data_IF_411151219888
#
_entry.id   IF_411151219888
#
_cell.length_a   1.000
_cell.length_b   1.000
_cell.length_c   1.000
_cell.angle_alpha   90.00
_cell.angle_beta   90.00
_cell.angle_gamma   90.00
#
_symmetry.space_group_name_H-M   'P 1'
#
loop_
_entity.id
_entity.type
_entity.pdbx_description
1 polymer ?
#
# COMPACT_ATOMS: atom_id res chain seq x y z
N UNK A 1 -18.56 -18.27 7.13
CA UNK A 1 -17.09 -17.73 7.33
C UNK A 1 -17.34 -16.95 8.53
N UNK A 2 -15.82 -16.22 8.57
CA UNK A 2 -15.10 -15.24 10.00
C UNK A 2 -15.86 -14.14 9.57
N UNK A 3 -16.22 -13.79 10.91
CA UNK A 3 -16.49 -12.18 11.09
C UNK A 3 -15.54 -11.16 11.09
N UNK A 4 -15.45 -10.10 10.28
CA UNK A 4 -14.79 -9.00 10.28
C UNK A 4 -14.77 -8.19 11.02
N UNK A 5 -15.53 -7.60 11.89
CA UNK A 5 -16.84 -6.30 12.51
C UNK A 5 -15.07 -5.73 13.36
N UNK A 6 -14.68 -6.31 13.91
CA UNK A 6 -13.52 -5.74 15.29
C UNK A 6 -12.41 -5.37 14.31
N UNK A 7 -12.49 -6.29 12.72
CA UNK A 7 -11.20 -6.67 12.18
C UNK A 7 -10.83 -5.24 11.38
N UNK A 8 -12.28 -5.02 10.80
CA UNK A 8 -12.50 -4.03 9.94
C UNK A 8 -12.56 -2.64 10.87
N UNK A 9 -13.28 -2.59 12.39
CA UNK A 9 -12.56 -1.34 12.81
C UNK A 9 -11.11 -0.98 12.92
N UNK A 10 -10.74 -1.92 13.58
CA UNK A 10 -8.98 -1.75 13.81
C UNK A 10 -8.24 -0.87 12.14
N UNK A 11 -8.85 -1.48 11.26
CA UNK A 11 -8.28 -1.42 9.97
C UNK A 11 -8.76 0.11 9.91
N UNK A 12 -10.37 0.46 10.18
CA UNK A 12 -10.81 1.36 9.71
C UNK A 12 -10.05 3.08 10.87
N UNK A 13 -10.09 2.91 11.91
CA UNK A 13 -9.36 3.32 13.19
C UNK A 13 -7.86 3.40 12.86
N UNK A 14 -7.03 2.74 12.47
CA UNK A 14 -5.84 2.95 12.32
C UNK A 14 -5.30 3.72 10.97
N UNK A 15 -6.09 3.65 9.35
CA UNK A 15 -6.45 4.63 8.26
C UNK A 15 -6.50 6.03 8.64
N UNK A 16 -7.52 6.19 9.69
CA UNK A 16 -8.10 7.51 10.23
C UNK A 16 -6.70 8.16 10.81
N UNK A 17 -5.97 7.10 11.55
CA UNK A 17 -4.55 7.32 12.43
C UNK A 17 -3.47 8.19 11.40
N UNK A 18 -3.29 7.18 10.08
CA UNK A 18 -2.77 7.47 9.21
C UNK A 18 -3.08 9.11 8.60
N UNK A 19 -4.21 8.91 8.01
CA UNK A 19 -4.66 10.48 7.67
C UNK A 19 -4.49 11.77 8.59
N UNK A 20 -4.58 11.20 9.71
CA UNK A 20 -3.91 12.72 11.06
C UNK A 20 -2.22 12.83 10.46
N UNK A 21 -1.59 11.99 10.73
CA UNK A 21 -0.46 12.25 10.24
C UNK A 21 -0.17 12.63 8.51
N UNK A 22 -0.89 12.43 8.08
CA UNK A 22 -0.72 12.70 6.77
C UNK A 22 -0.93 14.63 6.07
N UNK A 23 -1.94 15.15 7.03
CA UNK A 23 -2.47 16.29 7.13
C UNK A 23 -1.89 17.14 8.04
N UNK A 24 -1.47 16.71 9.11
CA UNK A 24 -0.83 16.96 9.94
C UNK A 24 1.04 17.10 9.22
N UNK A 25 1.57 16.46 8.92
CA UNK A 25 2.70 16.52 7.60
C UNK A 25 2.86 17.17 6.60
N UNK A 26 1.67 17.55 5.71
CA UNK A 26 1.40 18.74 5.39
C UNK A 26 1.46 19.93 5.61
N UNK A 27 0.42 20.41 6.50
CA UNK A 27 0.02 21.50 7.05
C UNK A 27 1.46 22.25 7.63
N UNK A 28 2.55 22.10 7.95
CA UNK A 28 3.69 22.45 8.50
C UNK A 28 4.37 22.60 7.50
N UNK A 29 4.53 22.19 6.30
CA UNK A 29 4.98 22.09 5.11
C UNK A 29 4.35 23.36 4.16
N UNK A 30 3.30 23.43 4.28
CA UNK A 30 2.55 24.25 3.63
C UNK A 30 3.34 26.06 3.07
N UNK A 31 3.68 26.46 4.49
CA UNK A 31 4.14 27.88 3.88
C UNK A 31 5.87 27.38 3.35
N UNK A 32 6.46 26.58 3.65
CA UNK A 32 7.53 26.29 2.81
C UNK A 32 7.19 25.77 1.38
N UNK A 33 7.06 25.27 1.06
CA UNK A 33 6.42 24.55 -0.02
C UNK A 33 5.58 25.01 -0.78
N UNK A 34 4.23 25.14 -0.44
CA UNK A 34 3.37 25.49 -1.51
C UNK A 34 2.84 26.78 -0.90
N UNK A 35 3.36 28.03 -0.27
CA UNK A 35 2.62 28.90 -0.05
C UNK A 35 3.02 30.11 -1.40
N UNK A 36 2.97 31.39 -1.59
CA UNK A 36 2.54 32.36 -1.95
C UNK A 36 4.48 32.54 -2.13
N UNK A 37 5.27 32.38 -1.27
CA UNK A 37 6.83 32.90 -1.28
C UNK A 37 7.24 31.13 -1.19
N UNK A 38 6.68 30.26 -1.13
CA UNK A 38 6.84 28.28 -1.06
C UNK A 38 7.84 27.93 -2.40
N UNK A 39 8.64 26.93 -2.29
CA UNK A 39 9.53 26.57 -2.92
C UNK A 39 8.97 26.09 -4.62
N UNK A 40 7.46 25.51 -4.42
CA UNK A 40 6.78 25.51 -5.30
C UNK A 40 5.30 25.81 -5.18
N UNK A 41 4.56 27.22 -5.76
CA UNK A 41 3.36 28.01 -4.90
C UNK A 41 2.33 27.06 -5.50
N UNK A 42 1.32 26.51 -4.82
CA UNK A 42 0.16 25.76 -5.33
C UNK A 42 -0.60 26.85 -6.40
N UNK A 43 -0.80 27.92 -5.99
CA UNK A 43 -1.43 29.17 -6.56
C UNK A 43 -1.02 28.96 -8.13
N UNK A 44 0.15 28.59 -9.04
CA UNK A 44 0.38 28.24 -10.15
C UNK A 44 -0.29 27.22 -11.32
N UNK A 45 -0.88 26.13 -10.23
CA UNK A 45 -1.75 25.30 -10.77
C UNK A 45 -2.92 25.91 -11.00
N UNK A 46 -3.43 26.87 -10.56
CA UNK A 46 -5.09 26.99 -10.72
C UNK A 46 -5.19 28.32 -11.48
N UNK A 47 -3.67 28.96 -11.46
CA UNK A 47 -3.46 30.11 -12.34
C UNK A 47 -3.98 29.80 -14.39
N UNK A 48 -4.67 30.87 -14.51
CA UNK A 48 -5.23 31.07 -16.13
C UNK A 48 -6.51 30.28 -16.15
N UNK A 49 -7.11 29.62 -15.31
CA UNK A 49 -8.30 28.97 -15.48
C UNK A 49 -9.57 30.10 -14.62
N UNK A 50 -9.51 31.45 -14.16
CA UNK A 50 -9.94 32.38 -13.10
C UNK A 50 -11.75 32.83 -14.21
N UNK A 51 -11.37 32.57 -15.57
CA UNK A 51 -12.46 33.07 -16.37
C UNK A 51 -13.50 31.96 -16.77
N UNK A 52 -12.92 30.39 -15.93
CA UNK A 52 -13.95 29.34 -16.68
C UNK A 52 -14.79 29.30 -15.56
N UNK A 53 -16.06 28.69 -15.90
CA UNK A 53 -17.32 28.30 -14.99
C UNK A 53 -16.88 27.17 -13.74
N UNK A 54 -17.44 27.37 -12.73
CA UNK A 54 -16.54 26.52 -12.22
C UNK A 54 -16.95 24.42 -12.16
N UNK A 55 -17.85 24.26 -13.33
CA UNK A 55 -18.01 23.21 -13.89
C UNK A 55 -17.00 22.62 -14.35
N UNK A 56 -16.28 23.47 -15.49
CA UNK A 56 -15.06 22.99 -16.33
C UNK A 56 -13.70 23.38 -15.83
N UNK A 57 -13.64 24.13 -14.10
CA UNK A 57 -12.12 23.65 -13.76
C UNK A 57 -12.27 22.82 -12.88
N UNK A 58 -13.69 22.28 -12.34
CA UNK A 58 -13.60 20.58 -11.23
C UNK A 58 -13.19 19.75 -12.98
N UNK A 59 -13.85 19.81 -13.80
CA UNK A 59 -13.75 18.71 -14.69
C UNK A 59 -11.78 18.42 -15.21
N UNK A 60 -11.08 19.99 -15.07
CA UNK A 60 -9.85 19.82 -15.64
C UNK A 60 -8.64 19.26 -14.49
N UNK A 61 -8.91 19.92 -13.16
CA UNK A 61 -8.39 19.79 -12.07
C UNK A 61 -9.20 19.17 -10.75
N UNK A 62 -9.87 18.23 -10.40
CA UNK A 62 -11.05 18.54 -9.57
C UNK A 62 -9.80 18.72 -8.46
N UNK A 63 -10.36 19.69 -7.68
CA UNK A 63 -9.72 20.32 -6.69
C UNK A 63 -11.02 21.38 -5.78
N UNK A 64 -11.21 20.90 -4.65
CA UNK A 64 -11.91 21.72 -3.50
C UNK A 64 -11.04 23.17 -3.34
N UNK A 65 -10.03 23.28 -3.69
CA UNK A 65 -9.49 24.89 -4.03
C UNK A 65 -9.64 25.96 -4.82
N UNK A 66 -10.58 25.34 -5.57
CA UNK A 66 -11.56 26.02 -6.63
C UNK A 66 -12.72 27.05 -5.69
N UNK A 67 -13.26 26.46 -4.41
CA UNK A 67 -13.64 27.42 -4.04
C UNK A 67 -13.07 28.24 -2.87
N UNK A 68 -11.98 28.50 -2.46
CA UNK A 68 -10.83 29.50 -1.94
C UNK A 68 -11.35 31.07 -2.57
N UNK A 69 -11.52 31.67 -3.61
CA UNK A 69 -12.34 32.94 -3.96
C UNK A 69 -13.93 32.92 -3.34
N UNK A 70 -14.47 31.50 -3.33
CA UNK A 70 -15.60 31.97 -2.63
C UNK A 70 -16.21 32.36 -1.22
N UNK A 71 -14.96 31.76 -0.37
CA UNK A 71 -14.91 32.09 1.34
C UNK A 71 -14.04 33.23 1.31
N UNK A 72 -13.24 34.35 0.25
CA UNK A 72 -12.41 34.85 0.55
C UNK A 72 -10.84 34.24 0.85
N UNK A 73 -10.68 33.21 0.68
CA UNK A 73 -9.09 32.83 1.00
C UNK A 73 -8.73 32.51 -0.09
N UNK A 74 -7.11 32.87 0.34
CA UNK A 74 -5.84 32.50 -0.49
C UNK A 74 -5.84 31.05 -1.08
N UNK A 75 -5.13 30.64 -1.79
CA UNK A 75 -5.02 29.41 -2.08
C UNK A 75 -3.84 28.80 -0.89
N UNK A 76 -2.96 29.17 -0.46
CA UNK A 76 -2.74 28.77 1.01
C UNK A 76 -3.31 28.66 2.06
N UNK A 77 -4.01 29.96 2.48
CA UNK A 77 -5.10 29.54 3.52
C UNK A 77 -6.21 28.37 3.20
N UNK A 78 -6.56 28.21 2.03
CA UNK A 78 -7.25 26.97 1.70
C UNK A 78 -6.76 25.86 1.93
N UNK A 79 -5.40 25.73 1.29
CA UNK A 79 -4.81 24.40 2.14
C UNK A 79 -4.43 24.06 3.43
N UNK A 80 -4.40 25.37 4.01
CA UNK A 80 -4.40 24.71 5.87
C UNK A 80 -5.38 24.25 6.35
N UNK A 81 -6.83 25.18 5.60
CA UNK A 81 -7.83 25.01 6.15
C UNK A 81 -8.60 23.35 5.95
N UNK A 82 -8.24 22.86 4.37
CA UNK A 82 -8.26 21.39 4.15
C UNK A 82 -7.75 20.60 4.83
N UNK A 83 -6.48 21.22 5.20
CA UNK A 83 -5.13 20.42 6.03
C UNK A 83 -5.98 20.17 7.83
N UNK A 84 -6.53 21.15 8.61
CA UNK A 84 -7.41 20.87 9.74
C UNK A 84 -8.28 20.45 9.57
N UNK A 85 -9.26 20.69 8.82
CA UNK A 85 -10.37 20.00 8.25
C UNK A 85 -10.09 18.54 8.44
N UNK A 86 -9.19 17.82 7.63
CA UNK A 86 -8.59 16.17 7.47
C UNK A 86 -8.36 15.73 8.84
N UNK A 87 -7.07 16.60 9.49
CA UNK A 87 -6.80 16.48 10.64
C UNK A 87 -8.22 15.99 11.89
N UNK A 88 -8.94 16.74 11.48
CA UNK A 88 -10.34 17.31 12.71
C UNK A 88 -11.23 15.69 12.66
N UNK A 89 -11.42 15.45 10.46
CA UNK A 89 -11.80 14.18 10.88
C UNK A 89 -11.66 12.89 10.74
N UNK A 90 -9.85 13.06 10.81
CA UNK A 90 -8.76 11.86 10.93
C UNK A 90 -9.17 11.68 12.68
N UNK A 91 -8.75 12.63 13.43
CA UNK A 91 -8.77 12.65 14.90
C UNK A 91 -10.12 12.00 15.70
N UNK A 92 -11.05 12.35 14.56
CA UNK A 92 -12.78 12.17 15.19
C UNK A 92 -13.11 10.64 14.89
N UNK A 93 -12.26 9.95 13.63
CA UNK A 93 -12.42 8.64 13.70
C UNK A 93 -11.65 7.56 14.02
N UNK A 94 -10.65 8.22 14.74
CA UNK A 94 -9.53 7.14 15.02
C UNK A 94 -10.32 6.92 16.47
N UNK A 95 -10.37 8.06 17.67
CA UNK A 95 -11.31 8.24 18.85
C UNK A 95 -12.54 7.49 18.69
N UNK A 96 -13.45 8.02 17.76
CA UNK A 96 -14.92 7.57 17.59
C UNK A 96 -15.32 6.12 16.93
N UNK A 97 -15.34 5.23 17.17
CA UNK A 97 -15.81 4.47 15.49
C UNK A 97 -17.39 4.92 14.95
N UNK A 98 -17.83 5.76 15.90
CA UNK A 98 -19.21 6.23 15.02
C UNK A 98 -18.75 6.80 13.83
N UNK A 99 -17.19 7.70 14.22
CA UNK A 99 -17.44 8.71 12.53
C UNK A 99 -16.24 7.82 11.95
N UNK A 100 -16.29 6.49 11.82
CA UNK A 100 -15.72 5.42 10.81
C UNK A 100 -16.95 4.64 10.06
N UNK A 101 -17.42 5.87 9.25
CA UNK A 101 -18.10 5.46 8.47
C UNK A 101 -18.31 5.84 7.01
N UNK A 102 -19.16 6.08 6.02
CA UNK A 102 -18.30 6.31 4.38
C UNK A 102 -18.70 7.78 4.49
N UNK A 103 -19.14 8.84 4.67
CA UNK A 103 -19.49 9.90 4.84
C UNK A 103 -18.02 10.67 5.16
N UNK A 104 -17.64 9.85 6.32
CA UNK A 104 -16.23 10.74 6.79
C UNK A 104 -15.15 10.11 5.63
N UNK A 105 -14.85 9.22 5.31
CA UNK A 105 -13.97 8.44 4.48
C UNK A 105 -13.86 9.12 3.34
N UNK A 106 -15.31 9.25 2.96
CA UNK A 106 -15.29 10.60 1.45
C UNK A 106 -14.74 11.91 1.48
N UNK A 107 -15.03 12.20 2.79
CA UNK A 107 -14.59 13.49 3.02
C UNK A 107 -13.22 13.79 2.95
N UNK A 108 -12.62 12.33 3.99
CA UNK A 108 -11.29 12.43 4.51
C UNK A 108 -10.29 12.40 3.00
N UNK A 109 -10.95 11.59 2.17
CA UNK A 109 -10.19 11.35 0.36
C UNK A 109 -10.05 12.49 -0.08
N UNK A 110 -11.53 13.31 -0.38
CA UNK A 110 -11.66 14.52 -1.40
C UNK A 110 -10.85 15.49 -0.59
N UNK A 111 -10.48 15.69 0.24
CA UNK A 111 -9.72 16.59 1.17
C UNK A 111 -8.50 16.25 0.60
N UNK A 112 -7.64 15.01 0.73
CA UNK A 112 -6.28 14.83 0.54
C UNK A 112 -5.86 14.41 -1.11
N UNK A 113 -6.99 14.06 -1.96
CA UNK A 113 -7.41 14.34 -3.11
C UNK A 113 -7.11 15.16 -3.82
N UNK A 114 -7.84 16.74 -3.36
CA UNK A 114 -7.81 18.28 -3.45
C UNK A 114 -6.66 18.33 -3.49
N UNK A 115 -5.62 18.32 -2.49
CA UNK A 115 -4.18 18.72 -2.28
C UNK A 115 -3.45 18.22 -3.15
N UNK A 116 -3.00 16.64 -3.52
CA UNK A 116 -2.80 16.14 -4.18
C UNK A 116 -2.30 16.68 -5.61
N UNK A 117 -3.68 16.69 -5.66
CA UNK A 117 -3.74 17.85 -7.33
C UNK A 117 -3.34 18.71 -7.81
N UNK A 118 -2.66 19.58 -6.81
CA UNK A 118 -1.76 20.43 -6.22
C UNK A 118 -0.32 20.91 -5.72
N UNK A 119 -0.51 19.41 -5.44
CA UNK A 119 1.05 19.08 -4.94
C UNK A 119 1.97 19.20 -5.39
N UNK A 120 2.24 18.92 -6.80
CA UNK A 120 3.51 18.99 -7.79
C UNK A 120 4.26 18.24 -7.42
N UNK A 121 5.77 17.64 -7.31
CA UNK A 121 6.49 16.91 -7.17
C UNK A 121 6.77 16.32 -6.08
N UNK A 122 6.31 17.14 -4.48
CA UNK A 122 6.11 16.84 -3.23
C UNK A 122 5.05 15.30 -2.92
N UNK A 123 4.03 15.80 -3.51
CA UNK A 123 3.09 14.67 -3.78
C UNK A 123 3.47 13.27 -4.52
N UNK A 124 4.05 13.08 -5.28
CA UNK A 124 4.02 12.12 -6.09
C UNK A 124 4.87 10.80 -6.15
N UNK A 125 4.94 10.98 -4.42
CA UNK A 125 5.83 9.16 -3.92
C UNK A 125 4.65 8.57 -3.98
N UNK A 126 5.29 7.34 -3.42
CA UNK A 126 4.47 6.38 -3.78
C UNK A 126 3.40 5.95 -2.47
N UNK A 127 3.64 6.37 -1.01
CA UNK A 127 3.07 6.66 -0.07
C UNK A 127 1.41 7.59 -0.20
N UNK A 128 1.68 9.13 -0.83
CA UNK A 128 0.46 9.42 -1.10
C UNK A 128 -0.86 8.63 -2.48
N UNK A 129 -0.30 8.50 -3.17
CA UNK A 129 -0.84 7.44 -4.25
C UNK A 129 -1.32 6.12 -3.49
N UNK A 130 -0.49 5.48 -2.34
CA UNK A 130 -1.13 4.20 -1.55
C UNK A 130 -2.64 4.74 -0.59
N UNK A 131 -2.34 6.02 -0.47
CA UNK A 131 -3.03 7.12 0.58
C UNK A 131 -4.40 6.77 -0.09
N UNK A 132 -4.19 7.13 -1.33
CA UNK A 132 -5.23 7.58 -1.91
C UNK A 132 -6.02 6.49 -2.30
N UNK A 133 -5.02 5.11 -3.50
CA UNK A 133 -6.19 4.08 -3.12
C UNK A 133 -6.41 3.38 -1.86
N UNK A 134 -6.09 3.26 -1.17
CA UNK A 134 -6.81 2.91 0.47
C UNK A 134 -7.70 3.55 1.34
N UNK A 135 -7.64 4.80 0.97
CA UNK A 135 -8.97 5.40 1.29
C UNK A 135 -10.33 5.75 -0.16
N UNK A 136 -10.17 5.42 -0.82
CA UNK A 136 -11.30 4.98 -1.90
C UNK A 136 -11.64 3.43 -1.28
N UNK A 137 -11.07 2.66 -0.65
CA UNK A 137 -11.47 1.61 -0.57
C UNK A 137 -11.95 1.25 0.65
N UNK A 138 -11.76 2.36 1.60
CA UNK A 138 -12.03 2.52 2.59
C UNK A 138 -13.79 3.29 3.15
N UNK A 139 -13.97 3.77 1.62
CA UNK A 139 -15.30 4.45 1.32
C UNK A 139 -16.53 3.14 1.17
N UNK A 140 -15.55 2.03 0.56
CA UNK A 140 -16.45 0.70 0.36
C UNK A 140 -16.50 -0.05 1.55
N UNK A 141 -15.30 -0.18 2.05
CA UNK A 141 -15.71 -0.82 3.66
C UNK A 141 -16.17 -0.70 4.62
N UNK A 142 -16.35 0.99 4.55
CA UNK A 142 -17.02 1.31 5.97
C UNK A 142 -18.30 1.14 5.70
N UNK A 143 -19.10 1.12 7.12
CA UNK A 143 -20.68 1.19 7.13
C UNK A 143 -21.06 2.31 6.94
N UNK A 144 -22.68 2.46 6.74
CA UNK A 144 -22.89 3.64 5.99
C UNK A 144 -23.85 4.39 6.84
N UNK A 145 -23.79 4.17 8.55
CA UNK A 145 -24.60 5.06 9.61
C UNK A 145 -23.77 4.88 11.05
N UNK A 146 -24.15 6.25 11.64
CA UNK A 146 -23.85 6.50 12.37
C UNK A 146 -25.08 6.16 13.88
N UNK A 147 -25.92 5.14 13.05
CA UNK A 147 -27.13 4.85 13.96
C UNK A 147 -26.60 3.46 14.93
N UNK A 148 -27.15 3.10 15.89
CA UNK A 148 -26.77 2.13 17.10
C UNK A 148 -26.95 0.99 16.45
N UNK A 149 -27.66 0.57 15.71
CA UNK A 149 -28.24 -0.46 15.28
C UNK A 149 -27.17 -1.08 14.40
N UNK A 150 -26.62 -0.26 13.42
CA UNK A 150 -25.90 -0.48 12.80
C UNK A 150 -24.30 -1.04 13.04
N UNK A 151 -23.93 -0.66 14.14
CA UNK A 151 -22.91 -1.40 15.24
C UNK A 151 -22.98 -2.39 15.91
N UNK A 152 -24.16 -2.49 16.26
CA UNK A 152 -24.62 -3.89 17.00
C UNK A 152 -24.92 -4.83 15.97
N UNK A 153 -25.35 -4.69 14.66
CA UNK A 153 -25.14 -5.68 13.65
C UNK A 153 -23.88 -6.40 13.45
N UNK A 154 -23.94 -7.60 13.14
CA UNK A 154 -22.96 -8.58 13.08
C UNK A 154 -22.67 -8.68 11.32
N UNK A 155 -21.25 -8.89 11.35
CA UNK A 155 -20.56 -8.78 9.71
C UNK A 155 -21.95 -9.18 8.45
N UNK A 156 -22.18 -8.30 7.68
CA UNK A 156 -22.96 -8.78 6.68
C UNK A 156 -22.10 -9.40 5.42
N UNK A 157 -23.04 -10.16 4.94
CA UNK A 157 -21.98 -11.41 3.75
C UNK A 157 -21.32 -10.54 2.67
N UNK A 158 -21.53 -9.17 2.14
CA UNK A 158 -20.82 -8.07 1.32
C UNK A 158 -19.40 -7.85 2.30
N UNK A 159 -19.21 -7.78 3.52
CA UNK A 159 -18.60 -7.12 4.28
C UNK A 159 -16.99 -8.16 3.56
N UNK A 160 -16.90 -9.32 3.58
CA UNK A 160 -16.15 -10.10 2.80
C UNK A 160 -15.63 -9.84 1.40
N UNK A 161 -16.36 -9.33 0.66
CA UNK A 161 -16.31 -9.42 -0.63
C UNK A 161 -15.27 -7.73 -0.76
N UNK A 162 -15.78 -6.85 0.14
CA UNK A 162 -14.93 -5.23 -0.07
C UNK A 162 -13.69 -5.48 0.87
N UNK A 163 -13.42 -6.17 2.29
CA UNK A 163 -12.33 -6.68 2.60
C UNK A 163 -11.26 -7.15 1.86
N UNK A 164 -11.59 -8.23 1.23
CA UNK A 164 -10.97 -8.99 0.16
C UNK A 164 -10.24 -8.03 -0.72
N UNK A 165 -10.56 -6.67 -1.36
CA UNK A 165 -10.27 -5.88 -2.25
C UNK A 165 -9.33 -5.59 -1.39
N UNK A 166 -9.19 -5.15 0.14
CA UNK A 166 -8.04 -4.99 1.25
C UNK A 166 -6.63 -5.58 0.56
N UNK A 167 -6.76 -6.71 0.83
CA UNK A 167 -5.97 -7.83 0.72
C UNK A 167 -5.42 -7.65 -0.36
N UNK A 168 -6.46 -7.67 -1.62
CA UNK A 168 -5.63 -7.45 -3.09
C UNK A 168 -4.98 -6.56 -3.21
N UNK A 169 -4.90 -5.08 -2.59
CA UNK A 169 -4.23 -3.97 -2.79
C UNK A 169 -3.14 -4.65 -1.48
N UNK A 170 -2.76 -4.87 -0.97
CA UNK A 170 -1.67 -5.36 0.09
C UNK A 170 -1.14 -6.28 -0.70
N UNK A 171 -1.56 -7.31 -1.26
CA UNK A 171 -0.83 -8.15 -2.33
C UNK A 171 -0.20 -7.59 -3.51
N UNK A 172 -1.03 -6.86 -4.02
CA UNK A 172 -0.24 -5.97 -5.35
C UNK A 172 0.87 -5.19 -4.87
N UNK A 173 0.54 -4.40 -3.58
CA UNK A 173 2.21 -3.44 -3.31
C UNK A 173 2.98 -4.91 -2.55
N UNK A 174 3.22 -5.39 -2.06
CA UNK A 174 3.71 -6.44 -1.45
C UNK A 174 4.60 -6.96 -2.55
N UNK A 175 3.69 -7.73 -3.60
CA UNK A 175 4.59 -8.52 -4.54
C UNK A 175 5.24 -7.46 -5.79
N UNK A 176 5.01 -6.00 -5.79
CA UNK A 176 5.23 -5.10 -7.06
C UNK A 176 6.78 -5.04 -6.04
N UNK A 177 7.19 -5.14 -5.10
CA UNK A 177 8.03 -4.02 -4.48
C UNK A 177 9.96 -4.88 -5.00
N UNK A 178 9.73 -6.05 -4.60
CA UNK A 178 10.78 -7.33 -5.05
C UNK A 178 11.04 -6.99 -6.24
N UNK A 179 9.69 -7.70 -7.16
CA UNK A 179 9.91 -7.65 -8.62
C UNK A 179 10.78 -6.63 -8.75
N UNK A 180 10.23 -5.24 -8.89
CA UNK A 180 10.38 -4.20 -9.36
C UNK A 180 12.48 -3.76 -8.73
N UNK A 181 12.87 -4.11 -7.40
CA UNK A 181 14.39 -4.85 -7.09
C UNK A 181 14.98 -5.53 -8.06
N UNK A 182 14.67 -6.60 -8.60
CA UNK A 182 14.99 -7.42 -9.20
C UNK A 182 15.16 -6.88 -10.46
N UNK A 183 13.82 -6.80 -11.29
CA UNK A 183 14.04 -5.97 -12.75
C UNK A 183 14.87 -5.13 -12.91
N UNK A 184 15.13 -4.18 -11.89
CA UNK A 184 15.61 -2.65 -12.18
C UNK A 184 17.38 -3.22 -12.72
N UNK A 185 17.77 -4.84 -12.86
CA UNK A 185 19.07 -4.78 -13.13
C UNK A 185 20.25 -5.05 -11.88
N UNK A 186 19.56 -3.86 -11.02
CA UNK A 186 20.62 -3.57 -10.18
C UNK A 186 22.16 -4.35 -9.27
N UNK A 187 22.81 -4.15 -9.61
CA UNK A 187 23.82 -5.64 -9.22
C UNK A 187 23.76 -5.64 -7.56
N UNK A 188 23.52 -4.49 -6.92
CA UNK A 188 23.51 -4.65 -5.39
C UNK A 188 22.00 -5.72 -4.71
N UNK A 189 21.55 -5.27 -5.29
CA UNK A 189 20.35 -6.75 -5.03
C UNK A 189 20.30 -8.08 -5.73
N UNK A 190 20.91 -8.14 -6.88
CA UNK A 190 21.50 -9.41 -7.40
C UNK A 190 22.41 -9.95 -6.53
N UNK A 191 23.56 -9.48 -6.02
CA UNK A 191 24.58 -9.79 -4.79
C UNK A 191 24.34 -9.88 -4.04
N UNK A 192 22.44 -8.98 -3.41
CA UNK A 192 22.64 -9.51 -1.90
C UNK A 192 22.93 -8.16 -1.42
N UNK A 193 23.85 -7.69 -1.61
CA UNK A 193 24.85 -6.28 -0.43
C UNK A 193 23.84 -5.17 -0.52
N UNK A 194 22.41 -4.94 -1.00
CA UNK A 194 21.84 -3.60 -0.87
C UNK A 194 21.57 -2.93 0.31
N UNK A 195 20.96 -4.56 1.23
CA UNK A 195 21.36 -3.55 2.84
C UNK A 195 21.97 -2.48 3.15
N UNK A 196 23.48 -3.21 3.05
CA UNK A 196 24.74 -3.18 2.99
C UNK A 196 25.02 -1.37 3.35
N UNK A 197 24.33 -1.13 1.99
CA UNK A 197 24.69 0.52 1.40
C UNK A 197 23.11 1.20 1.95
N UNK A 198 22.29 0.67 1.82
CA UNK A 198 21.10 1.18 2.49
C UNK A 198 20.32 1.89 3.98
N UNK A 199 21.43 1.02 4.98
CA UNK A 199 21.26 2.07 5.91
C UNK A 199 21.74 3.16 6.25
N UNK A 200 23.16 2.96 4.91
CA UNK A 200 23.85 3.94 5.47
C UNK A 200 23.43 5.18 4.51
N UNK A 201 22.71 4.96 3.13
CA UNK A 201 22.77 6.08 1.99
C UNK A 201 21.14 6.53 2.44
N UNK A 202 19.99 5.67 3.22
CA UNK A 202 18.76 6.07 3.40
C UNK A 202 18.63 7.63 3.84
N UNK A 203 17.60 8.43 3.75
CA UNK A 203 17.45 10.00 3.25
C UNK A 203 17.05 9.81 4.95
N UNK A 204 16.49 9.26 5.47
CA UNK A 204 16.16 9.71 6.78
C UNK A 204 15.91 8.65 8.22
N UNK A 205 17.42 8.05 8.36
CA UNK A 205 17.62 7.03 9.16
C UNK A 205 17.27 7.15 10.51
N UNK A 206 16.83 6.56 11.19
CA UNK A 206 16.74 6.42 12.94
C UNK A 206 18.07 5.91 13.52
N UNK A 207 18.50 6.19 14.62
CA UNK A 207 19.89 5.65 15.29
C UNK A 207 20.05 4.51 14.92
N UNK A 208 19.29 3.39 15.32
CA UNK A 208 19.00 1.95 14.95
C UNK A 208 19.58 1.63 13.83
N UNK A 209 19.90 2.61 12.64
CA UNK A 209 20.21 2.12 11.05
C UNK A 209 22.10 1.65 11.48
N UNK A 210 22.22 2.63 12.36
CA UNK A 210 23.54 2.80 12.58
C UNK A 210 24.52 1.27 12.87
N UNK A 211 23.79 0.92 13.69
CA UNK A 211 23.88 -0.50 14.24
C UNK A 211 23.67 -1.45 13.29
N UNK A 212 22.46 -1.50 12.35
CA UNK A 212 22.38 -2.05 11.73
C UNK A 212 23.69 -2.69 10.40
N UNK A 213 23.93 -1.22 9.58
CA UNK A 213 24.87 -1.00 9.01
C UNK A 213 26.23 -1.86 9.50
N UNK A 214 26.60 -1.72 10.58
CA UNK A 214 27.94 -2.86 11.19
C UNK A 214 27.14 -4.19 11.64
N UNK A 215 26.24 -4.41 10.85
CA UNK A 215 25.77 -6.27 11.00
C UNK A 215 27.02 -6.54 10.48
N UNK A 216 27.69 -8.13 10.26
CA UNK A 216 28.43 -8.86 9.76
C UNK A 216 27.75 -9.09 8.54
N UNK A 217 28.87 -8.87 7.13
CA UNK A 217 28.35 -8.76 5.65
C UNK A 217 27.38 -9.98 5.74
N UNK A 218 27.77 -10.92 5.96
CA UNK A 218 27.06 -12.14 5.27
C UNK A 218 25.49 -12.36 6.21
N UNK A 219 25.32 -11.75 7.19
CA UNK A 219 23.97 -10.87 8.06
C UNK A 219 23.21 -10.20 7.18
N UNK A 220 23.96 -9.14 6.52
CA UNK A 220 23.62 -8.32 5.83
C UNK A 220 22.44 -8.63 4.97
N UNK A 221 23.52 -9.83 4.02
CA UNK A 221 23.20 -10.46 2.82
C UNK A 221 21.91 -11.71 3.05
N UNK A 222 21.70 -12.14 4.07
CA UNK A 222 20.88 -13.02 4.64
C UNK A 222 19.15 -11.90 5.01
N UNK A 223 19.40 -11.10 5.37
CA UNK A 223 18.70 -10.00 6.00
C UNK A 223 17.94 -9.36 4.49
N UNK A 224 18.88 -9.28 3.19
CA UNK A 224 18.45 -8.78 2.14
C UNK A 224 17.68 -10.34 1.40
N UNK A 225 18.24 -10.86 1.38
CA UNK A 225 17.60 -12.35 0.82
C UNK A 225 16.16 -12.77 1.76
N UNK A 226 15.60 -12.56 3.08
CA UNK A 226 14.95 -12.53 3.59
C UNK A 226 14.05 -11.66 3.18
N UNK A 227 14.38 -10.89 3.60
CA UNK A 227 13.53 -9.49 3.01
C UNK A 227 12.59 -9.16 1.70
N UNK A 228 13.40 -9.94 0.47
CA UNK A 228 13.28 -10.16 -0.67
C UNK A 228 12.10 -11.28 -0.95
N UNK A 229 12.54 -12.52 -0.24
CA UNK A 229 11.71 -13.92 0.25
C UNK A 229 10.39 -13.27 0.61
N UNK A 230 10.31 -12.60 1.88
CA UNK A 230 8.59 -11.89 2.36
C UNK A 230 8.04 -11.26 1.66
N UNK A 231 8.51 -10.87 0.90
CA UNK A 231 7.86 -9.87 -0.20
C UNK A 231 7.34 -10.63 -1.34
N UNK A 232 8.16 -11.67 -1.65
CA UNK A 232 8.19 -11.96 -2.90
C UNK A 232 6.98 -13.32 -2.92
N UNK A 233 7.82 -14.51 -1.79
CA UNK A 233 7.04 -15.95 -1.54
C UNK A 233 5.98 -15.85 -0.66
N UNK A 234 5.47 -14.85 0.07
CA UNK A 234 4.93 -15.10 1.17
C UNK A 234 3.56 -14.26 0.38
N UNK A 235 3.18 -13.27 -0.65
CA UNK A 235 2.00 -12.83 -0.96
C UNK A 235 0.81 -13.40 -1.60
N UNK A 236 1.24 -15.00 -2.06
CA UNK A 236 0.15 -15.76 -2.69
C UNK A 236 -0.80 -16.57 -1.63
N UNK A 237 -0.20 -16.35 -0.28
CA UNK A 237 -0.52 -16.87 1.06
C UNK A 237 -1.84 -15.94 1.79
N UNK A 238 -1.78 -14.64 1.49
CA UNK A 238 -3.13 -13.42 1.75
C UNK A 238 -3.93 -13.91 0.85
N UNK A 239 -4.30 -14.50 -0.26
CA UNK A 239 -5.30 -15.20 -1.40
C UNK A 239 -5.77 -16.52 -1.02
N UNK A 240 -5.01 -17.27 -0.11
CA UNK A 240 -5.79 -18.62 -0.19
C UNK A 240 -6.82 -18.29 1.14
N UNK A 241 -7.83 -19.15 1.24
CA UNK A 241 -8.84 -19.63 1.97
C UNK A 241 -8.56 -20.42 3.55
N UNK A 242 -6.79 -19.79 3.66
CA UNK A 242 -6.41 -20.89 4.90
C UNK A 242 -5.98 -19.75 5.55
N UNK A 243 -6.82 -19.90 7.00
CA UNK A 243 -6.18 -19.34 8.02
C UNK A 243 -5.06 -18.88 8.82
N UNK A 244 -4.72 -20.28 9.06
CA UNK A 244 -3.19 -19.83 9.27
C UNK A 244 -2.20 -19.93 8.52
N UNK A 245 -2.41 -19.91 7.15
CA UNK A 245 -1.04 -19.57 6.46
C UNK A 245 -1.26 -18.12 5.90
N UNK A 246 -2.58 -17.18 6.45
CA UNK A 246 -2.71 -15.24 5.99
C UNK A 246 -1.78 -15.53 7.70
N UNK A 247 -2.31 -16.09 9.05
CA UNK A 247 -1.58 -15.52 10.32
C UNK A 247 -0.44 -15.34 10.20
N UNK A 248 0.27 -16.30 9.75
CA UNK A 248 2.01 -16.82 9.36
C UNK A 248 2.45 -15.21 8.45
N UNK A 249 1.69 -15.40 7.36
CA UNK A 249 2.19 -14.26 6.42
C UNK A 249 2.13 -12.85 7.80
N UNK A 250 1.02 -12.83 8.05
CA UNK A 250 0.83 -11.63 8.81
C UNK A 250 2.06 -11.21 9.38
N UNK A 251 2.37 -11.83 10.27
CA UNK A 251 3.21 -11.86 11.36
C UNK A 251 4.54 -11.47 10.29
N UNK A 252 5.10 -12.13 9.60
CA UNK A 252 6.29 -11.65 8.84
C UNK A 252 5.99 -10.60 8.19
N UNK A 253 5.07 -9.93 7.63
CA UNK A 253 4.98 -8.61 7.09
C UNK A 253 4.95 -7.56 8.75
N UNK A 254 4.06 -7.99 9.72
CA UNK A 254 4.48 -7.20 10.42
C UNK A 254 5.88 -7.03 11.36
N UNK A 255 6.22 -8.31 11.38
CA UNK A 255 7.59 -8.23 11.54
C UNK A 255 8.90 -7.28 10.74
N UNK A 256 8.72 -7.35 9.44
CA UNK A 256 8.98 -6.29 8.30
C UNK A 256 8.79 -5.01 8.19
N UNK A 257 7.84 -4.62 8.21
CA UNK A 257 7.47 -3.14 8.62
C UNK A 257 7.72 -2.67 9.82
N UNK A 258 7.73 -3.27 11.40
CA UNK A 258 8.53 -2.47 12.61
C UNK A 258 10.07 -2.70 12.38
N UNK A 259 10.36 -3.92 11.28
CA UNK A 259 11.94 -3.59 11.58
C UNK A 259 12.08 -1.94 10.70
N UNK A 260 11.40 -1.98 9.62
CA UNK A 260 11.52 -1.04 8.39
C UNK A 260 11.29 0.69 9.11
N UNK A 261 10.09 0.39 10.07
CA UNK A 261 10.01 1.66 11.04
C UNK A 261 11.17 2.00 11.94
N UNK A 262 11.79 1.09 12.99
CA UNK A 262 12.87 1.30 13.53
C UNK A 262 14.19 1.64 13.07
N UNK A 263 14.17 1.25 11.59
CA UNK A 263 15.35 1.71 11.32
C UNK A 263 15.70 2.87 10.16
N UNK A 264 14.40 3.18 9.90
CA UNK A 264 14.06 4.84 8.97
C UNK A 264 12.70 5.13 8.65
N UNK A 265 12.45 6.37 8.39
CA UNK A 265 11.50 7.18 8.59
C UNK A 265 11.37 6.62 6.88
N UNK A 266 9.75 6.20 6.65
CA UNK A 266 8.88 6.34 5.57
C UNK A 266 7.87 7.07 5.60
N UNK A 267 7.76 8.43 6.06
CA UNK A 267 6.40 8.84 6.61
C UNK A 267 5.25 8.02 6.91
N UNK A 268 4.43 7.88 6.46
CA UNK A 268 2.87 6.71 6.97
C UNK A 268 3.34 5.61 6.23
N UNK A 269 4.14 5.35 5.22
CA UNK A 269 3.91 4.24 4.65
C UNK A 269 3.61 3.07 5.01
N UNK A 270 4.60 2.59 5.93
CA UNK A 270 4.89 1.73 6.97
C UNK A 270 3.26 0.99 7.65
N UNK A 271 3.06 2.34 8.34
CA UNK A 271 1.60 1.99 9.47
C UNK A 271 0.28 1.83 8.38
N UNK A 272 0.64 2.58 6.98
CA UNK A 272 -0.56 2.26 6.34
C UNK A 272 -0.55 0.59 5.74
N UNK A 273 0.55 0.22 5.43
CA UNK A 273 1.34 -1.16 4.89
C UNK A 273 0.38 -2.24 6.08
N UNK A 274 0.81 -1.83 7.38
CA UNK A 274 0.82 -2.87 8.96
C UNK A 274 -1.20 -2.52 8.86
N UNK A 275 -1.59 -1.25 8.82
CA UNK A 275 -2.87 -1.21 8.89
C UNK A 275 -4.11 -2.21 7.50
N UNK A 276 -2.98 -2.10 6.26
CA UNK A 276 -3.47 -3.46 4.91
C UNK A 276 -3.43 -4.67 5.94
N UNK A 277 -2.05 -4.96 6.30
CA UNK A 277 -2.15 -6.43 7.17
C UNK A 277 -3.31 -6.37 7.73
N UNK A 278 -4.19 -5.56 8.51
CA UNK A 278 -5.35 -6.80 9.18
C UNK A 278 -6.37 -7.13 8.36
N UNK A 279 -6.26 -6.72 7.30
CA UNK A 279 -7.14 -7.37 6.30
C UNK A 279 -6.89 -9.13 5.97
N UNK A 280 -5.37 -9.76 6.60
CA UNK A 280 -5.66 -10.97 6.71
C UNK A 280 -6.08 -11.87 7.90
N UNK A 281 -6.68 -10.91 8.69
CA UNK A 281 -7.25 -11.53 10.24
C UNK A 281 -8.73 -11.49 9.83
N UNK A 282 -8.96 -12.19 10.82
CA UNK A 282 -10.81 -12.10 11.37
C UNK A 282 -11.14 -11.70 12.68
N UNK A 283 -11.91 -11.73 13.10
CA UNK A 283 -12.35 -11.57 14.59
C UNK A 283 -12.34 -12.71 15.02
N UNK A 284 -12.25 -13.51 14.20
CA UNK A 284 -11.32 -15.09 15.92
C UNK A 284 -10.02 -15.10 16.51
N UNK A 285 -9.34 -14.12 15.19
CA UNK A 285 -8.01 -13.69 15.99
C UNK A 285 -8.13 -13.09 17.28
N UNK A 286 -8.82 -12.46 17.88
CA UNK A 286 -9.28 -11.29 18.93
C UNK A 286 -9.75 -12.03 20.22
N UNK A 287 -11.19 -12.68 19.71
CA UNK A 287 -12.49 -13.18 20.30
C UNK A 287 -11.90 -14.56 19.91
N UNK A 288 -11.12 -15.54 20.19
CA UNK A 288 -11.36 -16.73 20.08
C UNK A 288 -12.30 -17.79 20.38
N UNK A 289 -13.26 -17.28 21.33
CA UNK A 289 -14.76 -17.60 21.87
C UNK A 289 -15.65 -17.87 19.97
N UNK A 290 -15.83 -16.52 19.13
CA UNK A 290 -16.55 -16.80 17.92
C UNK A 290 -16.35 -18.31 17.36
N UNK A 291 -15.05 -18.52 17.30
CA UNK A 291 -15.05 -20.19 16.86
C UNK A 291 -15.61 -21.30 17.72
N UNK A 292 -16.18 -21.42 18.66
CA UNK A 292 -16.77 -22.11 19.37
C UNK A 292 -17.67 -23.59 18.73
N UNK A 293 -18.30 -22.85 17.41
CA UNK A 293 -18.84 -24.19 16.53
C UNK A 293 -18.30 -25.04 15.54
N UNK A 294 -17.16 -24.51 15.48
CA UNK A 294 -15.98 -25.09 14.05
C UNK A 294 -15.81 -26.65 14.58
N UNK A 295 -15.90 -27.02 13.64
CA UNK A 295 -15.80 -28.64 13.62
C UNK A 295 -13.89 -28.79 14.00
N UNK A 296 -13.69 -29.17 14.81
CA UNK A 296 -11.81 -29.43 15.53
C UNK A 296 -11.37 -30.15 14.49
N UNK A 297 -11.56 -31.05 14.15
CA UNK A 297 -11.26 -31.73 13.02
C UNK A 297 -10.71 -31.07 11.49
N UNK A 298 -11.69 -30.12 11.08
CA UNK A 298 -11.30 -29.07 10.12
C UNK A 298 -10.43 -27.93 10.55
N UNK A 299 -10.06 -27.97 11.60
CA UNK A 299 -9.32 -26.82 11.98
C UNK A 299 -8.54 -27.49 12.23
N UNK A 300 -7.62 -28.90 13.01
CA UNK A 300 -6.86 -29.72 12.85
C UNK A 300 -6.15 -29.55 11.09
N UNK A 301 -7.20 -29.63 10.79
CA UNK A 301 -6.32 -30.34 8.57
C UNK A 301 -5.99 -29.11 7.83
N UNK A 302 -6.71 -27.87 8.67
CA UNK A 302 -6.44 -26.46 8.09
C UNK A 302 -5.23 -25.93 8.23
N UNK A 303 -4.56 -26.37 9.65
CA UNK A 303 -3.55 -25.82 10.14
C UNK A 303 -2.05 -26.90 9.81
N UNK A 304 -2.41 -28.04 9.70
CA UNK A 304 -1.60 -28.84 9.06
C UNK A 304 -1.53 -28.64 7.97
N UNK A 305 -2.26 -28.62 7.00
CA UNK A 305 -2.34 -27.40 5.23
C UNK A 305 -1.23 -26.33 5.43
N UNK A 306 -1.71 -25.75 6.50
CA UNK A 306 -1.11 -24.16 6.66
C UNK A 306 0.33 -24.41 6.76
N UNK A 307 0.43 -25.53 7.44
CA UNK A 307 2.02 -25.62 8.01
C UNK A 307 2.91 -26.38 6.73
N UNK A 308 2.12 -27.21 5.66
CA UNK A 308 2.90 -27.78 4.92
C UNK A 308 3.22 -26.70 3.74
N UNK A 309 2.32 -25.51 3.40
CA UNK A 309 2.43 -24.43 3.00
C UNK A 309 3.53 -23.57 3.71
N UNK A 310 3.78 -23.33 4.32
CA UNK A 310 5.05 -22.85 4.74
C UNK A 310 6.08 -23.51 4.76
N UNK A 311 6.51 -24.26 4.86
CA UNK A 311 7.65 -25.67 4.72
C UNK A 311 7.97 -25.28 3.65
N UNK A 312 7.05 -25.84 2.44
CA UNK A 312 7.18 -25.69 1.08
C UNK A 312 7.65 -24.04 0.76
N UNK A 313 7.13 -22.89 1.22
CA UNK A 313 7.40 -21.54 1.08
C UNK A 313 9.06 -21.85 1.75
N UNK A 314 9.08 -22.03 2.91
CA UNK A 314 10.68 -22.01 3.56
C UNK A 314 11.52 -23.10 2.56
N UNK A 315 11.34 -24.04 1.81
CA UNK A 315 12.02 -24.90 0.44
C UNK A 315 12.46 -24.08 -0.44
N UNK A 316 11.36 -23.84 -0.94
CA UNK A 316 11.67 -22.43 -2.05
C UNK A 316 12.12 -21.36 -1.65
N UNK A 317 11.94 -20.65 -0.16
CA UNK A 317 13.69 -19.56 -0.22
C UNK A 317 14.98 -20.13 0.06
N UNK A 318 14.90 -21.29 0.49
CA UNK A 318 16.30 -22.56 0.38
C UNK A 318 16.75 -22.07 -0.78
N UNK A 319 16.07 -22.88 -1.84
CA UNK A 319 16.27 -23.14 -3.35
C UNK A 319 16.61 -21.76 -4.22
N UNK A 320 15.90 -20.94 -3.94
CA UNK A 320 16.12 -19.32 -4.56
C UNK A 320 17.15 -18.57 -4.13
N UNK A 321 17.68 -19.04 -2.77
CA UNK A 321 18.80 -18.37 -2.14
C UNK A 321 19.99 -18.91 -1.73
N UNK A 322 20.17 -20.06 -2.21
CA UNK A 322 21.29 -21.42 -1.86
C UNK A 322 21.87 -21.23 -0.75
N UNK A 323 21.00 -21.26 0.55
CA UNK A 323 21.70 -21.59 1.84
C UNK A 323 22.56 -22.41 2.20
N UNK A 324 23.71 -21.80 2.47
CA UNK A 324 24.76 -22.62 3.31
C UNK A 324 25.63 -22.25 4.13
N UNK A 325 25.75 -23.10 5.17
CA UNK A 325 26.40 -22.56 7.09
C UNK A 325 27.84 -23.64 6.95
N UNK A 326 28.39 -22.19 7.02
CA UNK A 326 29.77 -22.70 7.32
C UNK A 326 29.84 -22.58 8.59
N UNK A 327 30.85 -23.73 9.63
CA UNK A 327 30.88 -23.53 11.16
C UNK A 327 31.80 -22.96 11.52
N UNK A 328 33.05 -23.02 10.50
CA UNK A 328 34.38 -22.67 11.49
C UNK A 328 34.95 -21.49 10.13
N UNK A 329 34.84 -20.05 10.15
CA UNK A 329 34.05 -19.44 11.38
C UNK A 329 32.45 -19.59 10.89
N UNK A 330 31.39 -19.34 11.91
CA UNK A 330 30.20 -19.26 11.62
C UNK A 330 29.59 -17.98 10.62
N UNK A 331 29.63 -19.03 9.51
CA UNK A 331 28.69 -17.72 8.23
C UNK A 331 27.99 -18.12 7.58
N UNK A 332 27.02 -17.45 7.01
CA UNK A 332 25.79 -18.42 6.23
C UNK A 332 26.24 -17.34 5.08
N UNK A 333 26.50 -18.26 3.66
CA UNK A 333 26.74 -17.58 2.49
C UNK A 333 25.30 -17.99 1.71
N UNK A 334 24.78 -16.81 1.57
CA UNK A 334 23.42 -16.64 0.44
C UNK A 334 23.92 -16.09 -0.64
N UNK A 335 23.50 -16.56 -2.00
CA UNK A 335 23.21 -16.16 -3.13
C UNK A 335 22.34 -16.60 -3.97
N UNK A 336 21.54 -15.64 -5.30
CA UNK A 336 21.04 -16.08 -5.96
C UNK A 336 21.24 -16.83 -6.49
N UNK A 337 20.53 -18.27 -6.78
CA UNK A 337 20.48 -19.65 -7.92
C UNK A 337 20.19 -19.40 -9.02
N UNK A 338 19.59 -18.33 -9.19
CA UNK A 338 18.76 -18.52 -10.72
C UNK A 338 19.31 -17.29 -11.27
N UNK A 339 19.41 -17.48 -12.71
CA UNK A 339 19.88 -16.40 -14.02
C UNK A 339 18.76 -15.43 -14.36
N UNK A 340 19.50 -14.14 -14.47
CA UNK A 340 18.36 -12.98 -15.47
C UNK A 340 17.55 -13.50 -16.01
N UNK A 341 17.49 -14.21 -16.78
CA UNK A 341 16.86 -14.81 -18.14
C UNK A 341 15.92 -15.87 -17.29
N UNK A 342 15.92 -16.65 -16.57
CA UNK A 342 15.57 -17.85 -15.64
C UNK A 342 14.20 -17.23 -14.50
N UNK A 343 14.44 -15.77 -14.36
CA UNK A 343 13.72 -15.03 -13.60
C UNK A 343 12.86 -14.34 -14.67
N UNK A 344 12.96 -13.48 -15.78
CA UNK A 344 12.76 -13.00 -16.82
C UNK A 344 11.08 -13.98 -16.89
N UNK A 345 11.85 -15.17 -17.48
CA UNK A 345 10.71 -16.06 -17.66
C UNK A 345 9.76 -16.72 -16.80
N UNK A 346 10.03 -16.47 -15.59
CA UNK A 346 9.36 -16.92 -14.32
C UNK A 346 8.12 -15.33 -13.97
N UNK A 347 9.20 -15.15 -13.98
CA UNK A 347 8.24 -13.58 -13.99
C UNK A 347 6.77 -13.40 -15.10
N UNK A 348 6.80 -13.32 -16.21
CA UNK A 348 6.00 -13.52 -16.98
C UNK A 348 4.78 -14.44 -16.81
N UNK A 349 5.28 -15.87 -16.58
CA UNK A 349 4.04 -16.83 -16.40
C UNK A 349 4.02 -16.64 -14.46
N UNK A 350 4.88 -16.34 -13.78
CA UNK A 350 4.66 -15.48 -12.69
C UNK A 350 3.14 -14.82 -12.14
N UNK A 351 3.33 -13.65 -12.74
CA UNK A 351 2.22 -12.51 -12.89
C UNK A 351 1.54 -13.11 -13.60
N UNK A 352 0.80 -13.70 -14.46
CA UNK A 352 -0.01 -14.85 -14.73
C UNK A 352 -1.11 -15.31 -13.93
N UNK A 353 -0.52 -16.54 -13.46
CA UNK A 353 -0.84 -17.05 -12.08
C UNK A 353 -1.02 -16.35 -11.10
N UNK A 354 0.04 -14.91 -11.00
CA UNK A 354 -0.73 -14.25 -9.40
C UNK A 354 -2.16 -13.72 -9.72
N UNK A 355 -2.05 -13.63 -11.21
CA UNK A 355 -3.84 -12.81 -11.57
C UNK A 355 -5.29 -13.64 -11.34
N UNK A 356 -4.61 -15.34 -11.61
CA UNK A 356 -5.45 -15.89 -12.03
C UNK A 356 -5.81 -16.56 -10.21
N UNK A 357 -4.53 -16.55 -9.70
CA UNK A 357 -5.12 -16.65 -8.21
C UNK A 357 -5.91 -15.92 -7.81
N UNK A 358 -5.47 -14.41 -7.72
CA UNK A 358 -6.77 -13.13 -7.59
C UNK A 358 -7.75 -13.74 -7.90
N UNK A 359 -8.22 -14.04 -9.77
CA UNK A 359 -9.51 -14.35 -10.08
C UNK A 359 -10.71 -15.53 -8.66
N UNK A 360 -9.73 -16.50 -8.53
CA UNK A 360 -10.20 -17.96 -8.19
C UNK A 360 -10.59 -17.54 -6.85
N UNK A 361 -9.82 -16.56 -6.03
CA UNK A 361 -9.54 -16.07 -4.21
C UNK A 361 -10.92 -14.84 -4.82
N UNK A 362 -10.95 -14.12 -5.97
CA UNK A 362 -12.57 -13.39 -5.68
C UNK A 362 -13.64 -14.28 -6.30
N UNK A 363 -13.93 -15.45 -6.84
CA UNK A 363 -15.17 -16.07 -7.12
C UNK A 363 -15.57 -16.72 -5.82
N UNK A 364 -14.23 -17.59 -5.18
CA UNK A 364 -14.66 -17.88 -3.70
C UNK A 364 -14.89 -17.17 -3.15
N UNK A 365 -15.10 -15.90 -2.70
CA UNK A 365 -15.03 -14.84 -1.68
C UNK A 365 -16.87 -14.72 -2.34
N UNK A 366 -17.02 -14.47 -3.27
CA UNK A 366 -18.04 -13.60 -3.69
C UNK A 366 -19.40 -15.32 -4.11
N UNK A 367 -18.90 -16.60 -4.10
CA UNK A 367 -19.85 -17.45 -4.50
C UNK A 367 -20.19 -17.47 -2.79
N UNK A 368 -19.20 -17.34 -1.52
CA UNK A 368 -19.20 -17.58 -0.34
C UNK A 368 -20.19 -16.43 -0.17
N UNK A 369 -19.80 -15.27 -0.37
CA UNK A 369 -20.89 -14.13 0.03
C UNK A 369 -22.55 -14.50 -0.22
N UNK A 370 -22.65 -15.05 -1.42
CA UNK A 370 -24.27 -15.32 -1.78
C UNK A 370 -24.76 -16.56 -1.27
N UNK A 371 -23.98 -17.55 -0.60
CA UNK A 371 -23.77 -18.47 -0.15
C UNK A 371 -24.96 -17.88 1.49
N UNK A 372 -23.72 -17.35 1.90
CA UNK A 372 -24.52 -16.86 3.17
C UNK A 372 -25.65 -15.91 3.11
N UNK A 373 -25.97 -15.20 2.40
CA UNK A 373 -27.06 -14.72 2.01
C UNK A 373 -28.49 -15.21 2.02
N UNK A 374 -28.23 -16.13 1.80
CA UNK A 374 -29.28 -17.47 1.42
C UNK A 374 -29.70 -17.93 3.04
N UNK A 375 -28.56 -18.39 3.16
CA UNK A 375 -28.21 -19.31 4.99
C UNK A 375 -28.78 -18.52 5.85
N UNK A 376 -28.54 -17.30 6.11
CA UNK A 376 -28.86 -16.51 7.20
C UNK A 376 -29.13 -14.85 6.34
N UNK A 377 -30.58 -14.70 6.03
CA UNK A 377 -31.15 -13.53 5.31
C UNK A 377 -31.54 -12.61 6.20
N UNK A 378 -30.89 -10.96 6.10
CA UNK A 378 -30.86 -9.71 6.83
C UNK A 378 -32.49 -9.72 7.24
N UNK A 379 -32.77 -9.12 8.55
CA UNK A 379 -34.09 -8.74 9.30
C UNK A 379 -34.71 -7.37 7.80
N UNK A 380 -34.14 -6.62 7.06
CA UNK A 380 -34.58 -6.42 5.90
C UNK A 380 -35.26 -7.41 4.80
N UNK A 381 -35.12 -8.83 5.02
CA UNK A 381 -35.32 -9.69 4.01
C UNK A 381 -34.37 -10.16 2.82
N UNK A 382 -34.30 -11.23 2.77
CA UNK A 382 -33.51 -11.97 1.64
C UNK A 382 -33.15 -11.39 0.63
N UNK A 383 -34.15 -10.95 -0.47
CA UNK A 383 -34.37 -10.18 -1.76
C UNK A 383 -33.38 -8.62 -1.43
N UNK A 384 -33.84 -8.18 -0.62
CA UNK A 384 -33.03 -6.80 -0.36
C UNK A 384 -31.32 -7.08 0.27
N UNK A 385 -31.11 -8.16 0.77
CA UNK A 385 -29.65 -8.39 1.12
C UNK A 385 -29.17 -9.40 -0.13
N UNK A 386 -29.96 -10.19 -1.13
CA UNK A 386 -29.40 -10.25 -2.26
C UNK A 386 -28.69 -9.53 -3.16
N UNK A 387 -29.53 -7.97 -3.38
CA UNK A 387 -29.40 -6.69 -4.07
C UNK A 387 -27.86 -6.09 -3.85
N UNK A 388 -27.91 -6.12 -2.54
CA UNK A 388 -26.92 -5.65 -2.02
C UNK A 388 -25.89 -6.03 -1.63
N UNK A 389 -25.84 -7.69 -1.77
CA UNK A 389 -24.21 -8.35 -2.07
C UNK A 389 -24.09 -8.58 -3.48
N UNK A 390 -25.04 -8.23 -4.47
CA UNK A 390 -24.89 -8.38 -5.64
C UNK A 390 -24.18 -6.88 -6.03
N UNK A 391 -24.63 -5.76 -6.00
CA UNK A 391 -24.24 -4.81 -6.17
C UNK A 391 -22.42 -4.32 -5.70
N UNK A 392 -22.02 -5.00 -3.91
CA UNK A 392 -20.97 -4.97 -3.93
C UNK A 392 -20.08 -5.77 -4.74
N UNK A 393 -20.71 -7.15 -5.21
CA UNK A 393 -19.76 -7.86 -5.83
C UNK A 393 -19.26 -7.38 -6.81
N UNK A 394 -20.22 -6.97 -7.79
CA UNK A 394 -19.83 -6.08 -8.96
C UNK A 394 -19.33 -4.71 -9.23
N UNK A 395 -19.48 -3.90 -8.01
CA UNK A 395 -18.48 -2.90 -7.76
C UNK A 395 -16.86 -3.89 -7.85
N UNK A 396 -16.98 -4.28 -6.33
CA UNK A 396 -15.68 -4.97 -6.37
C UNK A 396 -14.67 -5.79 -7.40
N UNK A 397 -15.80 -6.81 -8.12
CA UNK A 397 -14.91 -6.79 -9.80
C UNK A 397 -14.25 -5.70 -10.89
N UNK A 398 -15.23 -4.72 -10.47
CA UNK A 398 -14.85 -3.56 -11.80
C UNK A 398 -13.43 -3.38 -10.91
N UNK A 399 -13.24 -3.12 -9.48
CA UNK A 399 -12.24 -2.31 -9.32
C UNK A 399 -11.33 -3.43 -9.22
N UNK A 400 -11.29 -4.47 -9.26
CA UNK A 400 -10.28 -5.27 -9.19
C UNK A 400 -9.69 -5.82 -10.52
N UNK A 401 -10.81 -5.61 -11.15
CA UNK A 401 -10.34 -5.56 -13.29
C UNK A 401 -9.28 -4.71 -13.26
N UNK A 402 -9.85 -3.19 -13.40
CA UNK A 402 -8.79 -2.56 -13.14
C UNK A 402 -7.29 -2.66 -12.45
N UNK A 403 -7.40 -2.80 -11.54
CA UNK A 403 -6.52 -2.61 -10.28
C UNK A 403 -5.36 -4.19 -11.02
N UNK A 404 -6.05 -5.07 -11.74
CA UNK A 404 -5.24 -6.51 -12.65
C UNK A 404 -4.00 -5.22 -13.70
N UNK A 405 -4.55 -4.28 -14.04
CA UNK A 405 -3.79 -3.50 -14.84
C UNK A 405 -2.24 -3.22 -14.43
N UNK A 406 -2.19 -2.74 -13.56
CA UNK A 406 -0.48 -2.51 -13.01
C UNK A 406 0.49 -3.61 -12.88
N UNK A 407 -0.09 -4.49 -12.28
CA UNK A 407 0.14 -5.53 -12.50
C UNK A 407 0.49 -6.26 -13.33
N UNK A 408 -0.25 -6.59 -14.21
CA UNK A 408 0.28 -7.14 -15.83
C UNK A 408 1.08 -6.20 -16.35
N UNK A 409 1.46 -4.97 -16.19
CA UNK A 409 2.55 -4.13 -16.86
C UNK A 409 3.44 -4.16 -16.33
N UNK A 410 4.30 -4.85 -15.37
CA UNK A 410 5.14 -5.23 -14.49
C UNK A 410 6.48 -6.29 -15.74
N UNK A 411 5.26 -6.82 -16.97
CA UNK A 411 5.81 -7.46 -17.40
C UNK A 411 5.50 -7.67 -19.25
N UNK A 412 6.18 -7.30 -20.24
CA UNK A 412 5.91 -7.47 -21.58
C UNK A 412 4.62 -8.81 -21.91
N UNK A 413 5.34 -10.17 -21.93
CA UNK A 413 4.17 -11.43 -21.77
C UNK A 413 3.05 -11.29 -20.81
N UNK A 414 2.82 -10.43 -19.63
CA UNK A 414 2.08 -10.85 -18.69
C UNK A 414 0.79 -9.47 -19.36
N UNK A 415 1.64 -8.25 -20.04
CA UNK A 415 0.95 -7.15 -20.25
C UNK A 415 0.39 -7.84 -21.81
N UNK A 416 -0.04 -8.42 -22.24
CA UNK A 416 -0.05 -8.70 -23.54
C UNK A 416 -1.21 -9.91 -23.44
N UNK A 417 -1.79 -10.25 -22.15
CA UNK A 417 -2.60 -11.16 -21.65
C UNK A 417 -3.97 -10.44 -21.47
N UNK A 418 -3.57 -9.18 -20.92
CA UNK A 418 -4.77 -8.00 -20.65
C UNK A 418 -5.13 -7.82 -21.86
N UNK A 419 -7.07 -7.87 -21.48
CA UNK A 419 -7.62 -7.32 -22.26
C UNK A 419 -7.79 -6.01 -22.53
N UNK A 420 -7.62 -5.19 -23.55
CA UNK A 420 -7.53 -3.88 -24.79
C UNK A 420 -8.64 -3.09 -23.71
N UNK A 421 -9.81 -3.56 -22.96
CA UNK A 421 -10.68 -2.58 -22.90
C UNK A 421 -10.45 -2.32 -21.22
N UNK A 422 -9.45 -3.25 -20.77
CA UNK A 422 -9.41 -2.92 -19.04
C UNK A 422 -8.31 -2.15 -19.20
N UNK A 423 -7.33 -2.09 -19.99
CA UNK A 423 -6.15 -0.88 -19.95
C UNK A 423 -6.97 0.43 -20.68
N UNK A 424 -8.08 0.25 -21.77
CA UNK A 424 -8.78 1.86 -21.92
C UNK A 424 -9.75 2.08 -20.82
N UNK A 425 -9.80 1.60 -19.39
CA UNK A 425 -10.88 1.78 -18.38
C UNK A 425 -9.74 2.31 -17.38
N UNK A 426 -8.41 1.49 -17.19
CA UNK A 426 -7.32 1.75 -16.29
C UNK A 426 -7.29 3.50 -16.85
N UNK A 427 -6.42 3.56 -18.14
CA UNK A 427 -6.08 4.48 -18.50
C UNK A 427 -7.01 6.14 -18.47
N UNK A 428 -8.35 6.19 -18.46
CA UNK A 428 -9.85 6.41 -18.21
C UNK A 428 -9.89 6.95 -16.62
N UNK A 429 -9.89 5.96 -16.04
CA UNK A 429 -10.14 6.32 -14.56
C UNK A 429 -8.31 6.94 -13.81
N UNK A 430 -6.85 6.57 -14.46
CA UNK A 430 -5.91 6.91 -14.18
C UNK A 430 -5.82 8.39 -12.95
N UNK A 431 -6.46 9.08 -13.48
CA UNK A 431 -6.72 10.61 -12.75
C UNK A 431 -7.11 10.56 -11.49
N UNK A 432 -7.80 9.56 -11.42
CA UNK A 432 -8.62 9.25 -9.41
C UNK A 432 -7.40 8.63 -8.87
N UNK A 433 -6.27 7.93 -9.18
CA UNK A 433 -5.68 7.04 -8.45
C UNK A 433 -6.38 6.06 -7.48
N UNK A 434 -7.33 5.51 -8.56
CA UNK A 434 -8.01 4.07 -7.25
C UNK A 434 -7.24 2.91 -7.87
N UNK A 435 -5.84 3.04 -8.52
CA UNK A 435 -5.15 1.76 -9.28
C UNK A 435 -3.93 2.56 -9.38
N UNK A 436 -2.80 2.00 -8.46
CA UNK A 436 -1.76 2.90 -8.70
C UNK A 436 -0.51 1.75 -8.97
N UNK A 437 0.13 1.78 -9.68
CA UNK A 437 1.72 1.49 -9.82
C UNK A 437 2.99 1.10 -8.84
N UNK A 438 3.40 0.61 -8.38
CA UNK A 438 3.95 0.59 -7.08
C UNK A 438 5.12 -0.05 -7.75
N UNK A 439 6.62 0.59 -6.56
CA UNK A 439 7.88 0.31 -7.03
C UNK A 439 9.51 1.62 -6.49
N UNK A 440 9.29 1.42 -5.20
CA UNK A 440 9.99 1.53 -4.13
C UNK A 440 11.46 1.20 -4.52
N UNK A 441 12.54 1.43 -4.42
CA UNK A 441 14.00 1.34 -4.33
C UNK A 441 14.17 0.57 -4.99
N UNK A 442 13.69 0.78 -6.46
CA UNK A 442 14.14 0.05 -7.43
C UNK A 442 16.03 -0.32 -8.20
N UNK A 443 16.40 1.08 -7.66
CA UNK A 443 17.97 0.73 -7.71
C UNK A 443 18.27 1.68 -6.36
N UNK A 444 19.19 1.08 -5.98
CA UNK A 444 19.78 1.24 -4.93
C UNK A 444 20.54 2.80 -4.98
N UNK A 445 19.95 3.49 -4.38
CA UNK A 445 21.30 4.72 -4.01
C UNK A 445 22.22 4.68 -3.24
N UNK A 446 23.32 5.86 -3.78
CA UNK A 446 24.56 5.81 -2.90
C UNK A 446 25.41 4.39 -2.91
N UNK A 447 25.37 4.17 -4.28
CA UNK A 447 26.14 2.76 -4.74
C UNK A 447 27.73 3.70 -5.05
N UNK A 448 27.38 4.71 -5.94
CA UNK A 448 28.76 5.26 -6.34
C UNK A 448 28.84 6.80 -5.25
N UNK A 449 28.75 6.49 -4.39
CA UNK A 449 28.97 7.34 -3.29
C UNK A 449 27.82 8.35 -3.60
N UNK A 450 28.20 9.42 -2.83
CA UNK A 450 27.28 10.56 -2.10
C UNK A 450 27.13 11.31 -3.57
N UNK A 451 25.99 12.05 -4.29
CA UNK A 451 26.00 12.75 -5.17
C UNK A 451 26.43 14.29 -4.47
N UNK A 452 27.19 15.38 -5.08
CA UNK A 452 27.34 16.47 -4.21
C UNK A 452 27.10 17.27 -5.33
N UNK A 453 26.23 18.79 -4.84
CA UNK A 453 26.41 19.59 -5.65
C UNK A 453 27.90 20.66 -5.01
N UNK A 454 28.08 20.65 -6.20
CA UNK A 454 29.62 21.42 -6.16
C UNK A 454 29.41 23.27 -6.70
N UNK A 455 29.52 23.91 -5.88
CA UNK A 455 29.37 25.52 -6.40
C UNK A 455 30.91 26.29 -6.18
N UNK A 456 31.10 26.38 -8.01
CA UNK A 456 31.96 26.76 -8.26
C UNK A 456 31.84 28.38 -8.56
N UNK A 457 32.82 29.47 -8.33
CA UNK A 457 32.66 30.54 -8.32
C UNK A 457 34.18 30.98 -9.06
N UNK A 458 33.94 32.16 -9.82
CA UNK A 458 35.21 33.17 -10.46
C UNK A 458 35.04 34.71 -10.09
N UNK A 459 36.12 35.31 -9.90
CA UNK A 459 35.76 36.65 -9.91
C UNK A 459 35.47 37.07 -11.55
N UNK A 460 36.51 36.53 -12.46
CA UNK A 460 37.14 36.38 -13.75
C UNK A 460 35.77 35.01 -14.68
N UNK A 461 35.20 35.85 -16.03
CA UNK A 461 34.59 34.94 -16.76
C UNK A 461 35.42 33.79 -17.45
N UNK A 462 36.85 33.80 -17.45
CA UNK A 462 37.75 33.08 -17.72
C UNK A 462 38.40 32.22 -16.90
N UNK A 463 37.84 32.44 -15.67
CA UNK A 463 38.15 31.21 -14.59
C UNK A 463 39.63 32.25 -13.88
N UNK A 464 40.51 31.56 -13.32
CA UNK A 464 39.92 30.40 -12.67
C UNK A 464 38.41 29.87 -11.92
N UNK A 465 37.92 29.16 -12.28
CA UNK A 465 36.63 28.23 -11.42
C UNK A 465 37.40 27.75 -10.02
N UNK A 466 37.12 28.43 -8.42
CA UNK A 466 37.04 27.68 -7.28
C UNK A 466 35.75 27.66 -6.76
N UNK A 467 36.32 26.17 -6.00
CA UNK A 467 34.85 25.78 -5.77
C UNK A 467 34.73 26.62 -4.22
N UNK A 468 33.33 27.14 -4.55
CA UNK A 468 32.72 28.06 -3.48
C UNK A 468 31.93 27.37 -1.98
N UNK A 469 31.36 26.38 -2.69
CA UNK A 469 30.26 25.47 -1.62
C UNK A 469 30.15 24.27 -1.51
N UNK A 470 30.11 23.45 -0.97
CA UNK A 470 29.50 22.04 -1.65
C UNK A 470 28.62 21.96 -1.01
N UNK A 471 27.31 21.73 -1.67
CA UNK A 471 25.76 21.53 -0.79
C UNK A 471 25.65 19.70 -1.30
N UNK A 472 24.97 19.26 0.11
CA UNK A 472 24.94 18.13 0.09
C UNK A 472 23.13 17.51 -0.17
#
# INVERSE_FOLDING_TARGET
MAQIRYTRNLFLRTVCLVYVFAFASLYIQIPGLYGDNGILPARSQLEGDESLPLQKKLHRKPTLLWLAPFISLSTEYMMDVISLVGIFLGFTGFVSQKFCCKPNFFALWSLYYSLFQVGQTFMTFQWDSLLLETGFLCILVAPFGINKDSYRKGSSPSDQVKFWLVSWLLFRLILTSPINKLSSGDPSWWTLKALGIHFQSMALPTPLAWFCHHIPAWGLRLTTAFSLAVELILPPLFLLPLSGAKKIAFYFQMFLQFTIIITGNFNWYNLLTIALCFSLLDDSYFYPELNRKKNKLLSILSWVVSLVVFGAACFVFYKLFGLKIDQKPFTVQTQITFSKIQYDDFLGQGLVIAIFLGVVSFLWTALAALWQTFRAPSKNGTLSSLVVTFFYIATALMVFSINTVPLANLHPFANKTSHPLLKSWHSQLAHLHISNSYGLFRVMTGVDGRPEVIIEGANNRQGPWTETSRAM
#
